data_IF_176069111095
#
_entry.id   IF_176069111095
#
_cell.length_a   1.000
_cell.length_b   1.000
_cell.length_c   1.000
_cell.angle_alpha   90.00
_cell.angle_beta   90.00
_cell.angle_gamma   90.00
#
_symmetry.space_group_name_H-M   'P 1'
#
loop_
_entity.id
_entity.type
_entity.pdbx_description
1 polymer ?
#
# COMPACT_ATOMS: atom_id res chain seq x y z
N UNK A 1 -32.76 18.71 28.07
CA UNK A 1 -31.08 18.69 27.05
C UNK A 1 -32.41 17.72 25.91
N UNK A 2 -32.29 18.14 24.53
CA UNK A 2 -32.44 17.63 23.63
C UNK A 2 -31.33 16.67 23.18
N UNK A 3 -31.83 15.00 22.71
CA UNK A 3 -30.67 14.06 22.14
C UNK A 3 -30.15 15.20 20.53
N UNK A 4 -28.78 15.26 20.64
CA UNK A 4 -27.51 15.76 20.29
C UNK A 4 -28.10 14.99 18.94
N UNK A 5 -28.77 14.97 18.13
CA UNK A 5 -28.70 14.45 16.53
C UNK A 5 -27.02 14.38 15.96
N UNK A 6 -26.69 12.88 16.33
CA UNK A 6 -25.57 12.81 16.32
C UNK A 6 -24.88 12.37 14.64
N UNK A 7 -24.53 13.81 14.44
CA UNK A 7 -24.59 13.85 13.18
C UNK A 7 -23.00 13.59 13.12
N UNK A 8 -23.12 12.39 12.04
CA UNK A 8 -21.21 11.95 11.70
C UNK A 8 -20.14 12.81 11.72
N UNK A 9 -19.21 12.85 12.04
CA UNK A 9 -18.27 13.44 11.94
C UNK A 9 -17.53 13.73 10.39
N UNK A 10 -17.28 15.52 10.20
CA UNK A 10 -16.84 15.59 9.10
C UNK A 10 -15.41 15.07 8.52
N UNK A 11 -14.84 14.01 7.76
CA UNK A 11 -14.02 14.28 7.47
C UNK A 11 -13.21 14.24 6.25
N UNK A 12 -11.98 14.42 5.72
CA UNK A 12 -11.53 14.64 4.67
C UNK A 12 -10.63 13.54 4.69
N UNK A 13 -10.39 12.74 3.19
CA UNK A 13 -9.20 12.19 3.20
C UNK A 13 -7.96 13.16 2.22
N UNK A 14 -6.87 12.97 2.80
CA UNK A 14 -5.61 13.70 2.06
C UNK A 14 -4.67 12.26 1.39
N UNK A 15 -5.02 11.85 0.91
CA UNK A 15 -4.17 10.91 -0.47
C UNK A 15 -3.31 11.50 -1.15
N UNK A 16 -2.07 10.71 -1.40
CA UNK A 16 -1.16 10.67 -2.14
C UNK A 16 -0.13 9.74 -1.53
N UNK A 17 0.75 9.52 -2.24
CA UNK A 17 2.22 8.59 -1.97
C UNK A 17 3.12 9.10 -1.28
N UNK A 18 3.63 8.26 -0.36
CA UNK A 18 4.61 8.78 0.47
C UNK A 18 5.84 9.61 0.11
N UNK A 19 6.03 10.36 0.30
CA UNK A 19 7.52 11.28 0.17
C UNK A 19 6.78 12.64 -1.39
N UNK A 20 5.40 12.41 -1.20
CA UNK A 20 4.51 13.39 -2.24
C UNK A 20 4.73 14.97 -2.07
N UNK A 21 5.36 14.89 -0.58
CA UNK A 21 4.76 16.43 0.55
C UNK A 21 3.34 16.34 1.37
N UNK A 22 2.43 15.10 1.38
CA UNK A 22 1.44 15.24 2.46
C UNK A 22 1.68 15.89 3.61
N UNK A 23 2.97 15.38 4.38
CA UNK A 23 2.68 15.99 5.75
C UNK A 23 3.01 17.90 5.65
N UNK A 24 3.77 18.04 4.39
CA UNK A 24 3.62 20.01 4.05
C UNK A 24 2.81 20.25 3.90
N UNK A 25 1.73 19.39 3.61
CA UNK A 25 0.45 20.19 3.40
C UNK A 25 -0.71 20.18 4.32
N UNK A 26 -0.37 18.48 5.19
CA UNK A 26 -1.28 18.58 6.17
C UNK A 26 -1.03 19.85 7.42
N UNK A 27 0.43 20.14 7.66
CA UNK A 27 1.32 21.28 8.32
C UNK A 27 0.46 22.64 8.13
N UNK A 28 0.03 23.06 6.79
CA UNK A 28 -0.29 24.37 6.28
C UNK A 28 -1.58 24.29 6.75
N UNK A 29 -2.44 23.18 6.22
CA UNK A 29 -3.75 22.97 6.66
C UNK A 29 -4.52 23.37 7.84
N UNK A 30 -3.41 22.59 9.17
CA UNK A 30 -3.84 22.35 10.04
C UNK A 30 -3.96 24.02 11.18
N UNK A 31 -2.99 25.22 10.43
CA UNK A 31 -3.11 26.40 11.03
C UNK A 31 -4.57 26.93 10.98
N UNK A 32 -5.33 25.99 10.10
CA UNK A 32 -6.81 26.71 10.01
C UNK A 32 -7.58 26.73 11.00
N UNK A 33 -8.57 27.78 11.89
CA UNK A 33 -8.92 27.38 13.23
C UNK A 33 -9.83 25.99 13.44
N UNK A 34 -10.92 26.17 12.21
CA UNK A 34 -11.60 25.11 12.09
C UNK A 34 -10.83 23.35 11.62
N UNK A 35 -9.51 23.58 10.99
CA UNK A 35 -9.27 22.02 10.43
C UNK A 35 -8.09 21.18 12.09
N UNK A 36 -8.84 20.22 12.18
CA UNK A 36 -7.44 19.08 12.67
C UNK A 36 -7.06 17.86 12.20
N UNK A 37 -5.71 17.72 12.08
CA UNK A 37 -5.30 16.42 11.73
C UNK A 37 -3.92 16.27 12.04
N UNK A 38 -4.23 14.92 12.88
CA UNK A 38 -3.76 14.24 13.62
C UNK A 38 -2.39 13.51 12.61
N UNK A 39 -1.41 12.71 13.60
CA UNK A 39 -0.33 12.17 12.58
C UNK A 39 -1.14 10.79 11.98
N UNK A 40 -0.47 10.55 10.92
CA UNK A 40 -1.07 9.13 9.97
C UNK A 40 -1.73 8.29 10.64
N UNK A 41 -2.85 8.46 10.78
CA UNK A 41 -3.92 7.29 11.91
C UNK A 41 -3.97 5.96 11.36
N UNK A 42 -3.22 5.92 10.25
CA UNK A 42 -3.47 4.28 9.24
C UNK A 42 -5.17 3.55 9.65
N UNK A 43 -5.98 3.98 9.95
CA UNK A 43 -7.32 3.16 10.86
C UNK A 43 -7.82 2.97 9.47
N UNK A 44 -8.23 3.65 8.39
CA UNK A 44 -8.74 2.62 7.64
C UNK A 44 -7.94 1.47 6.98
N UNK A 45 -6.96 1.28 6.86
CA UNK A 45 -6.16 0.09 6.26
C UNK A 45 -6.29 -0.80 7.65
N UNK A 46 -5.99 -0.45 8.65
CA UNK A 46 -6.77 -1.51 9.62
C UNK A 46 -8.27 -2.17 10.10
N UNK A 47 -9.33 -1.11 9.97
CA UNK A 47 -10.81 -1.38 9.62
C UNK A 47 -11.04 -1.88 8.09
N UNK A 48 -10.08 -2.11 7.29
CA UNK A 48 -10.20 -2.74 5.72
C UNK A 48 -10.41 -4.42 6.51
N UNK A 49 -8.91 -4.26 7.08
CA UNK A 49 -8.41 -5.81 7.12
C UNK A 49 -9.35 -6.29 8.75
N UNK A 50 -10.27 -5.79 9.02
CA UNK A 50 -10.94 -6.16 10.14
C UNK A 50 -11.40 -7.30 9.93
N UNK A 51 -11.30 -8.26 11.00
CA UNK A 51 -11.68 -9.40 10.85
C UNK A 51 -10.40 -10.82 10.25
N UNK A 52 -9.46 -10.09 9.83
CA UNK A 52 -8.22 -10.89 9.40
C UNK A 52 -7.42 -11.88 10.64
N UNK A 53 -7.44 -13.10 10.95
CA UNK A 53 -6.31 -13.45 11.61
C UNK A 53 -5.10 -13.66 11.60
N UNK A 54 -3.98 -13.55 11.91
CA UNK A 54 -2.01 -13.71 12.34
C UNK A 54 -2.52 -15.45 11.76
N UNK A 55 -1.64 -15.24 10.59
CA UNK A 55 -1.46 -17.44 11.12
C UNK A 55 -0.83 -17.70 11.90
N UNK A 56 0.13 -17.41 12.40
CA UNK A 56 0.86 -17.61 14.07
C UNK A 56 0.00 -17.18 15.19
N UNK A 57 -1.14 -17.46 15.13
CA UNK A 57 -2.31 -16.55 15.90
C UNK A 57 -2.28 -18.53 16.95
N UNK A 58 -1.74 -18.36 18.30
CA UNK A 58 -1.71 -19.78 19.21
C UNK A 58 -2.86 -20.24 19.59
N UNK A 59 -3.94 -19.73 19.17
CA UNK A 59 -4.94 -20.23 19.81
C UNK A 59 -5.70 -21.10 18.00
N UNK A 60 -4.61 -21.32 17.09
CA UNK A 60 -5.21 -21.90 15.41
C UNK A 60 -5.87 -20.96 14.81
N UNK A 61 -5.03 -20.25 13.82
CA UNK A 61 -5.69 -19.37 13.43
C UNK A 61 -6.50 -19.83 12.17
N UNK A 62 -6.70 -21.03 11.68
CA UNK A 62 -7.56 -21.14 11.18
C UNK A 62 -8.77 -21.41 11.36
N UNK A 63 -8.99 -22.06 12.28
CA UNK A 63 -10.25 -22.57 13.63
C UNK A 63 -10.99 -20.78 13.38
N UNK A 64 -10.14 -19.87 14.14
CA UNK A 64 -9.95 -18.42 14.25
C UNK A 64 -10.91 -17.74 13.14
N UNK A 65 -10.30 -18.04 12.10
CA UNK A 65 -10.52 -17.40 10.84
C UNK A 65 -11.68 -17.79 10.29
N UNK A 66 -12.13 -19.73 10.62
CA UNK A 66 -13.52 -19.73 9.79
C UNK A 66 -14.82 -19.49 10.97
N UNK A 67 -14.29 -19.00 12.48
CA UNK A 67 -15.59 -19.04 13.31
C UNK A 67 -15.42 -16.99 13.05
N UNK A 68 -14.73 -16.49 13.18
CA UNK A 68 -14.52 -14.80 12.60
C UNK A 68 -15.29 -14.60 11.11
N UNK A 69 -15.00 -15.28 9.57
CA UNK A 69 -15.55 -14.93 8.86
C UNK A 69 -17.46 -15.49 8.65
N UNK A 70 -17.38 -16.36 9.68
CA UNK A 70 -19.12 -16.91 9.76
C UNK A 70 -19.77 -15.96 10.36
N UNK A 71 -18.87 -15.33 11.57
CA UNK A 71 -19.73 -14.13 12.55
C UNK A 71 -19.70 -13.15 12.14
N UNK A 72 -18.87 -12.41 11.18
CA UNK A 72 -18.92 -11.15 10.55
C UNK A 72 -19.58 -11.57 9.03
N UNK A 73 -20.01 -12.49 8.47
CA UNK A 73 -20.86 -12.45 7.16
C UNK A 73 -22.53 -12.30 7.51
N UNK A 74 -22.68 -12.56 9.01
CA UNK A 74 -24.65 -12.02 9.09
C UNK A 74 -24.42 -10.33 9.97
N UNK A 75 -23.43 -9.59 9.16
CA UNK A 75 -23.31 -8.25 9.79
C UNK A 75 -22.66 -6.97 8.12
N UNK A 76 -23.33 -6.27 8.58
CA UNK A 76 -22.79 -4.89 7.62
C UNK A 76 -21.67 -4.44 8.08
N UNK A 77 -20.18 -4.99 7.76
CA UNK A 77 -18.82 -4.41 8.38
C UNK A 77 -18.65 -3.52 7.88
N UNK A 78 -19.12 -2.49 6.89
CA UNK A 78 -18.95 -1.18 6.80
C UNK A 78 -19.85 -0.32 7.93
N UNK A 79 -21.15 -0.60 7.86
CA UNK A 79 -21.71 0.40 9.19
C UNK A 79 -20.93 0.15 10.35
N UNK A 80 -20.25 -1.11 10.95
CA UNK A 80 -19.57 -1.21 12.17
C UNK A 80 -18.09 -0.23 11.82
N UNK A 81 -17.48 -0.80 10.51
CA UNK A 81 -16.60 0.11 10.73
C UNK A 81 -16.57 1.39 10.01
N UNK A 82 -17.99 2.53 10.04
CA UNK A 82 -17.63 3.57 10.08
C UNK A 82 -18.25 3.86 11.26
N UNK A 83 -19.53 3.28 12.24
CA UNK A 83 -19.28 3.91 13.45
C UNK A 83 -18.25 3.62 14.86
N UNK A 84 -17.20 3.01 13.99
CA UNK A 84 -16.10 2.84 14.67
C UNK A 84 -15.07 3.86 14.47
N UNK A 85 -15.16 4.25 13.16
CA UNK A 85 -14.32 5.36 12.42
C UNK A 85 -14.97 6.43 13.08
N UNK A 86 -16.65 6.78 13.30
CA UNK A 86 -16.90 8.20 13.60
C UNK A 86 -16.68 7.96 14.82
N UNK A 87 -16.64 7.17 15.65
CA UNK A 87 -16.11 7.60 17.20
C UNK A 87 -14.87 8.15 17.96
N UNK A 88 -14.42 7.32 16.46
CA UNK A 88 -12.68 8.00 16.94
C UNK A 88 -12.50 9.34 16.56
N UNK A 89 -12.73 9.60 15.14
CA UNK A 89 -12.66 11.09 14.66
C UNK A 89 -13.73 12.13 15.32
N UNK A 90 -14.58 11.84 15.70
CA UNK A 90 -15.58 12.69 16.73
C UNK A 90 -14.72 12.77 17.90
N UNK A 91 -14.16 12.16 18.60
CA UNK A 91 -13.36 12.20 20.01
C UNK A 91 -11.91 13.36 19.40
N UNK A 92 -11.66 12.61 18.52
CA UNK A 92 -10.62 14.23 18.04
C UNK A 92 -10.95 15.63 17.49
N UNK A 93 -11.77 15.82 17.00
CA UNK A 93 -13.22 16.73 16.51
C UNK A 93 -13.64 17.86 18.12
N UNK A 94 -14.31 16.85 18.84
CA UNK A 94 -14.38 17.48 20.29
C UNK A 94 -13.34 17.82 21.12
N UNK A 95 -12.37 16.81 21.38
CA UNK A 95 -10.85 17.34 21.63
C UNK A 95 -10.36 18.46 21.28
N UNK A 96 -9.78 18.70 19.96
CA UNK A 96 -9.84 20.00 19.30
C UNK A 96 -10.50 21.04 19.45
N UNK A 97 -11.96 21.24 19.68
CA UNK A 97 -13.04 22.34 19.52
C UNK A 97 -12.95 22.73 17.90
N UNK A 98 -12.56 21.65 16.84
CA UNK A 98 -12.86 21.89 15.45
C UNK A 98 -13.86 21.01 14.65
N UNK A 99 -13.48 21.69 13.39
CA UNK A 99 -14.80 21.39 12.71
C UNK A 99 -14.62 20.23 11.55
N UNK A 100 -13.49 19.83 11.04
CA UNK A 100 -13.40 19.07 10.08
C UNK A 100 -11.83 18.26 10.74
N UNK A 101 -11.86 16.70 10.49
CA UNK A 101 -10.67 16.29 10.75
C UNK A 101 -10.25 15.79 9.55
N UNK A 102 -8.36 15.78 9.37
CA UNK A 102 -8.18 15.48 8.10
C UNK A 102 -7.45 14.14 8.00
N UNK A 103 -7.88 13.08 7.89
CA UNK A 103 -7.24 12.08 7.83
C UNK A 103 -5.97 11.70 6.37
N UNK A 104 -4.58 11.79 7.05
CA UNK A 104 -3.36 11.41 6.15
C UNK A 104 -2.90 10.63 6.26
N UNK A 105 -3.06 10.06 5.07
CA UNK A 105 -2.43 8.51 5.26
C UNK A 105 -1.81 8.31 3.56
N UNK A 106 -0.57 7.78 3.51
CA UNK A 106 -0.14 7.54 2.37
C UNK A 106 -0.74 6.80 1.49
N UNK A 107 -0.07 5.63 2.32
CA UNK A 107 -0.61 4.31 1.51
C UNK A 107 -2.58 3.75 1.32
N UNK A 108 -3.50 4.93 1.77
CA UNK A 108 -4.58 5.01 1.31
C UNK A 108 -5.26 4.48 -0.35
N UNK A 109 -4.07 4.98 -1.16
CA UNK A 109 -4.86 4.16 -2.23
C UNK A 109 -5.32 2.91 -2.63
N UNK A 110 -4.31 2.03 -1.52
CA UNK A 110 -4.79 0.83 -1.22
C UNK A 110 -6.21 0.31 -0.90
N UNK A 111 -6.65 1.23 -0.48
CA UNK A 111 -8.42 0.90 0.05
C UNK A 111 -9.24 2.16 -0.32
N UNK A 112 -9.18 2.81 -1.65
CA UNK A 112 -9.81 3.79 -2.19
C UNK A 112 -11.43 3.15 -2.37
N UNK A 113 -11.60 2.34 -2.64
CA UNK A 113 -13.00 1.45 -3.00
C UNK A 113 -13.71 1.19 -1.32
N UNK A 114 -12.94 1.29 -0.10
CA UNK A 114 -13.51 0.98 0.89
C UNK A 114 -13.84 2.69 1.77
N UNK A 115 -12.52 3.68 1.63
CA UNK A 115 -13.45 4.54 1.86
C UNK A 115 -14.31 5.07 1.00
N UNK A 116 -14.19 5.00 -0.13
CA UNK A 116 -15.66 5.37 -1.18
C UNK A 116 -16.98 4.89 -0.57
N UNK A 117 -17.41 3.59 0.12
CA UNK A 117 -17.97 2.52 0.83
C UNK A 117 -18.38 3.38 1.83
N UNK A 118 -17.16 3.37 2.85
CA UNK A 118 -18.29 4.09 3.90
C UNK A 118 -17.80 5.73 4.25
N UNK A 119 -17.55 6.29 3.16
CA UNK A 119 -17.66 7.85 3.48
C UNK A 119 -17.69 8.47 1.70
N UNK A 120 -18.67 8.20 1.35
CA UNK A 120 -19.14 8.54 -0.40
C UNK A 120 -19.05 10.01 -0.99
N UNK A 121 -19.64 10.34 0.58
CA UNK A 121 -19.39 12.15 0.51
C UNK A 121 -18.27 12.85 1.11
N UNK A 122 -17.42 12.67 1.85
CA UNK A 122 -16.14 13.35 2.11
C UNK A 122 -15.77 13.63 1.12
N UNK A 123 -15.20 15.02 1.26
CA UNK A 123 -14.01 15.87 0.36
C UNK A 123 -12.44 14.93 0.17
N UNK A 124 -12.39 14.90 -0.79
CA UNK A 124 -10.88 14.02 -1.14
C UNK A 124 -9.75 14.95 -1.09
N UNK A 125 -8.44 14.87 -1.02
CA UNK A 125 -6.89 15.85 -1.60
C UNK A 125 -6.19 15.29 -2.02
N UNK A 126 -5.85 15.32 -3.31
CA UNK A 126 -5.09 14.10 -3.66
C UNK A 126 -3.81 15.22 -3.98
N UNK A 127 -2.60 14.47 -3.30
CA UNK A 127 -1.48 15.42 -4.01
C UNK A 127 -0.30 14.19 -5.04
N UNK A 128 -0.29 14.89 -5.91
CA UNK A 128 0.35 14.66 -7.30
C UNK A 128 1.92 15.60 -6.54
N UNK A 129 3.04 14.90 -6.72
CA UNK A 129 4.60 15.26 -7.26
C UNK A 129 5.26 14.69 -8.25
N UNK A 130 6.32 14.80 -8.54
CA UNK A 130 6.94 14.43 -9.92
C UNK A 130 7.32 13.04 -9.46
N UNK A 131 6.96 11.84 -10.22
CA UNK A 131 7.56 10.88 -10.06
C UNK A 131 8.83 10.57 -9.55
N UNK A 132 9.92 11.31 -10.54
CA UNK A 132 11.32 11.02 -10.21
C UNK A 132 12.07 11.84 -8.77
N UNK A 133 11.02 13.30 -8.31
CA UNK A 133 11.67 13.68 -7.43
C UNK A 133 11.07 12.94 -5.93
N UNK A 134 9.59 11.84 -6.39
CA UNK A 134 9.63 10.92 -4.87
C UNK A 134 10.43 9.89 -4.83
N UNK A 135 11.03 9.37 -6.51
CA UNK A 135 12.26 7.98 -6.29
C UNK A 135 13.01 8.73 -5.69
N UNK A 136 13.99 10.35 -6.05
CA UNK A 136 14.92 10.75 -5.22
C UNK A 136 14.60 10.73 -3.87
N UNK A 137 13.75 11.15 -2.93
CA UNK A 137 13.24 11.47 -1.71
C UNK A 137 13.22 10.10 -1.39
N UNK A 138 12.44 8.49 -2.20
CA UNK A 138 13.22 7.81 -1.31
C UNK A 138 14.43 6.98 -1.43
N UNK A 139 15.07 7.11 -1.87
CA UNK A 139 16.81 7.17 -1.95
C UNK A 139 17.39 7.71 -1.33
N UNK A 140 17.47 8.84 -0.62
CA UNK A 140 17.97 9.78 0.03
C UNK A 140 17.62 9.83 0.96
N UNK A 141 16.33 10.08 1.53
CA UNK A 141 15.87 9.92 2.88
C UNK A 141 15.35 8.32 3.81
N UNK A 142 15.66 7.39 2.42
CA UNK A 142 15.10 5.61 3.44
C UNK A 142 16.03 4.77 2.28
N UNK A 143 17.39 5.44 1.93
CA UNK A 143 18.29 4.31 1.29
C UNK A 143 17.84 3.39 0.42
N UNK A 144 16.71 3.80 -0.26
CA UNK A 144 16.23 2.90 -1.41
C UNK A 144 17.03 2.58 -2.58
N UNK A 145 17.78 1.09 -2.61
CA UNK A 145 18.51 1.31 -3.59
C UNK A 145 17.68 0.92 -5.02
N UNK A 146 17.73 2.34 -5.87
CA UNK A 146 16.79 2.00 -7.39
C UNK A 146 17.84 1.59 -8.70
N UNK A 147 18.91 0.79 -8.36
CA UNK A 147 19.74 -0.07 -8.72
C UNK A 147 20.44 -1.05 -8.46
N UNK A 148 20.29 -2.15 -9.21
CA UNK A 148 20.51 -3.22 -8.61
C UNK A 148 22.01 -3.54 -8.80
N UNK A 149 22.85 -3.62 -7.76
CA UNK A 149 24.28 -3.67 -7.33
C UNK A 149 24.52 -4.51 -6.96
N UNK A 150 23.27 -5.38 -6.56
CA UNK A 150 23.78 -6.46 -6.11
C UNK A 150 22.03 -7.34 -6.35
N UNK A 151 22.98 -9.35 -6.43
CA UNK A 151 21.38 -10.15 -7.08
C UNK A 151 21.10 -10.51 -5.55
N UNK A 152 19.54 -10.28 -5.00
CA UNK A 152 18.39 -9.96 -6.16
C UNK A 152 18.18 -8.25 -6.16
N UNK A 153 17.95 -7.76 -6.64
CA UNK A 153 17.93 -6.77 -6.85
C UNK A 153 16.81 -5.93 -5.98
N UNK A 154 16.54 -4.78 -5.81
CA UNK A 154 15.87 -4.08 -4.91
C UNK A 154 13.98 -4.35 -5.13
N UNK A 155 13.93 -4.34 -6.39
CA UNK A 155 12.65 -4.42 -7.11
C UNK A 155 12.23 -6.29 -6.69
N UNK A 156 13.31 -6.99 -7.11
CA UNK A 156 12.91 -8.17 -6.67
C UNK A 156 13.32 -8.95 -5.09
N UNK A 157 13.83 -8.16 -4.49
CA UNK A 157 13.15 -8.00 -2.96
C UNK A 157 12.51 -7.80 -2.81
N UNK A 158 11.74 -6.45 -2.99
CA UNK A 158 10.25 -6.26 -2.96
C UNK A 158 9.28 -6.84 -3.30
N UNK A 159 9.18 -7.58 -4.34
CA UNK A 159 8.41 -8.56 -4.88
C UNK A 159 8.31 -9.85 -3.79
N UNK A 160 9.50 -10.11 -3.56
CA UNK A 160 9.70 -11.56 -2.65
C UNK A 160 8.64 -10.82 -1.44
N UNK A 161 9.57 -9.86 -0.79
CA UNK A 161 8.64 -9.63 0.62
C UNK A 161 7.35 -9.07 0.40
N UNK A 162 6.87 -8.52 -0.67
CA UNK A 162 5.29 -8.90 -0.76
C UNK A 162 4.99 -9.66 -0.64
N UNK A 163 5.31 -11.02 -1.93
CA UNK A 163 4.69 -12.44 -1.87
C UNK A 163 4.66 -13.08 -0.31
N UNK A 164 5.64 -13.10 0.11
CA UNK A 164 6.18 -13.33 1.44
C UNK A 164 5.28 -13.17 2.66
N UNK A 165 4.66 -11.71 2.26
CA UNK A 165 3.61 -11.12 3.65
C UNK A 165 5.03 -11.14 4.94
N UNK A 166 5.97 -11.05 4.69
CA UNK A 166 7.17 -10.35 5.51
C UNK A 166 6.86 -9.04 6.35
N UNK A 167 6.91 -8.83 7.87
CA UNK A 167 7.02 -6.98 7.83
C UNK A 167 7.93 -6.51 7.41
N UNK A 168 7.07 -5.55 6.22
CA UNK A 168 8.02 -5.01 5.16
C UNK A 168 8.80 -3.88 6.19
N UNK A 169 10.19 -4.40 6.08
CA UNK A 169 10.49 -3.21 6.72
C UNK A 169 10.70 -1.49 5.02
N UNK A 170 10.53 -0.73 5.44
CA UNK A 170 9.84 0.48 4.77
C UNK A 170 10.12 0.39 3.29
N UNK A 171 11.19 -0.36 2.86
CA UNK A 171 11.50 -0.48 1.54
C UNK A 171 10.99 -1.03 0.38
N UNK A 172 10.13 -2.12 0.50
CA UNK A 172 9.64 -3.00 -0.03
C UNK A 172 8.19 -2.42 -0.69
N UNK A 173 7.56 -1.60 0.25
CA UNK A 173 6.12 -0.68 -0.18
C UNK A 173 6.44 0.22 -1.37
N UNK A 174 7.89 0.77 -1.33
CA UNK A 174 8.19 1.96 -1.77
C UNK A 174 8.25 1.96 -3.80
N UNK A 175 8.15 0.80 -4.22
CA UNK A 175 8.00 0.37 -5.75
C UNK A 175 6.12 -0.26 -5.88
N UNK A 176 5.69 -0.50 -5.17
CA UNK A 176 4.31 -0.53 -5.09
C UNK A 176 3.28 0.68 -5.09
N UNK A 177 3.98 1.66 -4.26
CA UNK A 177 3.45 3.58 -4.21
C UNK A 177 3.62 3.42 -5.60
N UNK A 178 4.77 3.33 -6.40
CA UNK A 178 5.47 4.16 -7.99
C UNK A 178 4.39 3.24 -8.63
N UNK A 179 4.47 1.70 -8.74
CA UNK A 179 4.16 1.11 -10.32
C UNK A 179 2.35 0.90 -10.15
N UNK A 180 1.95 0.68 -8.53
CA UNK A 180 0.26 0.67 -8.34
C UNK A 180 0.14 1.72 -7.54
N UNK A 181 0.13 2.29 -6.46
CA UNK A 181 -0.95 3.44 -6.30
C UNK A 181 -0.67 4.46 -6.76
N UNK A 182 0.53 5.26 -7.46
CA UNK A 182 0.23 6.31 -8.25
C UNK A 182 -0.92 5.93 -9.50
N UNK A 183 -0.98 4.90 -10.31
CA UNK A 183 -2.07 4.97 -11.11
C UNK A 183 -3.28 4.77 -11.02
N UNK A 184 -3.34 4.84 -9.72
CA UNK A 184 -4.74 3.90 -9.04
C UNK A 184 -5.01 5.83 -8.06
N UNK A 185 -3.95 6.40 -7.63
CA UNK A 185 -4.39 7.40 -7.31
C UNK A 185 -5.27 8.61 -8.75
N UNK A 186 -4.24 8.47 -9.87
CA UNK A 186 -4.41 9.06 -11.25
C UNK A 186 -5.62 9.13 -11.25
N UNK A 187 -6.28 7.50 -11.35
CA UNK A 187 -7.48 7.44 -12.25
C UNK A 187 -8.45 7.86 -10.91
N UNK A 188 -8.13 7.80 -9.74
CA UNK A 188 -9.14 8.74 -8.54
C UNK A 188 -9.31 10.24 -8.94
N UNK A 189 -8.78 10.97 -9.41
CA UNK A 189 -8.58 11.97 -9.72
C UNK A 189 -9.62 13.09 -10.44
N UNK A 190 -10.42 11.74 -11.08
CA UNK A 190 -12.05 12.56 -11.54
C UNK A 190 -13.12 12.44 -11.12
N UNK A 191 -12.98 11.97 -9.92
CA UNK A 191 -13.96 11.54 -8.76
C UNK A 191 -14.81 12.89 -8.07
N UNK A 192 -15.93 12.63 -7.88
CA UNK A 192 -16.39 13.60 -7.09
C UNK A 192 -16.00 14.30 -6.14
N UNK A 193 -16.03 15.27 -5.37
CA UNK A 193 -15.70 15.90 -4.07
C UNK A 193 -14.15 15.59 -4.14
N UNK A 194 -13.06 15.42 -5.50
CA UNK A 194 -11.63 15.65 -5.25
C UNK A 194 -11.53 16.76 -5.51
N UNK A 195 -10.33 17.10 -4.67
CA UNK A 195 -9.24 18.65 -5.41
C UNK A 195 -8.16 17.64 -5.17
N UNK A 196 -7.33 18.11 -6.54
CA UNK A 196 -5.60 18.02 -6.72
C UNK A 196 -5.13 18.98 -6.54
N UNK A 197 -3.87 18.82 -6.08
CA UNK A 197 -2.37 19.60 -5.31
C UNK A 197 -1.48 19.14 -5.75
N UNK A 198 -0.81 19.99 -6.48
CA UNK A 198 0.39 19.61 -7.70
C UNK A 198 1.80 19.98 -6.48
N UNK A 199 2.56 19.26 -5.34
CA UNK A 199 3.66 19.40 -4.80
C UNK A 199 4.50 20.60 -5.28
N UNK A 200 4.84 20.83 -6.65
CA UNK A 200 5.03 22.07 -6.84
C UNK A 200 4.60 22.99 -7.21
N UNK A 201 3.41 23.61 -7.46
CA UNK A 201 2.57 24.46 -7.21
C UNK A 201 2.47 24.99 -5.43
N UNK A 202 2.45 23.76 -4.35
CA UNK A 202 2.09 24.02 -3.22
C UNK A 202 3.53 24.51 -2.52
N UNK A 203 4.80 24.53 -3.19
CA UNK A 203 6.11 24.81 -2.67
C UNK A 203 6.55 26.60 -3.53
N UNK A 204 5.79 26.61 -4.85
CA UNK A 204 5.91 27.57 -5.39
C UNK A 204 5.30 28.93 -5.05
N UNK A 205 4.30 28.77 -5.00
CA UNK A 205 2.95 29.30 -3.91
C UNK A 205 1.84 29.20 -2.90
N UNK A 206 2.90 28.79 -1.80
CA UNK A 206 1.78 28.11 -0.52
C UNK A 206 0.68 28.93 -0.75
N UNK A 207 0.58 30.32 0.20
CA UNK A 207 -0.61 30.71 0.58
C UNK A 207 -1.56 30.61 -0.73
N UNK A 208 -1.48 30.70 -1.57
CA UNK A 208 -2.28 30.57 -2.96
C UNK A 208 -3.07 29.31 -3.09
N UNK A 209 -2.51 28.24 -3.05
CA UNK A 209 -2.95 26.56 -3.04
C UNK A 209 -3.61 26.29 -1.75
N UNK A 210 -2.93 26.78 -0.31
CA UNK A 210 -3.99 26.75 0.46
C UNK A 210 -5.21 27.38 0.76
N UNK A 211 -5.11 28.76 0.02
CA UNK A 211 -6.46 29.54 0.39
C UNK A 211 -7.58 28.79 -1.03
N UNK A 212 -6.81 28.35 -1.78
CA UNK A 212 -7.83 27.27 -3.10
C UNK A 212 -8.03 25.95 -2.15
N UNK A 213 -7.26 25.29 -1.46
CA UNK A 213 -7.50 23.92 -1.04
C UNK A 213 -8.82 24.16 0.32
N UNK A 214 -8.40 25.24 0.98
CA UNK A 214 -9.26 25.78 2.01
C UNK A 214 -10.98 25.94 1.70
N UNK A 215 -10.77 26.65 0.73
CA UNK A 215 -12.05 27.22 -0.13
C UNK A 215 -12.95 25.91 -0.60
N UNK A 216 -12.02 25.66 -1.12
CA UNK A 216 -12.56 24.08 -2.27
C UNK A 216 -13.33 22.94 -0.41
N UNK A 217 -12.61 23.13 0.44
CA UNK A 217 -13.41 22.74 1.69
C UNK A 217 -14.47 23.23 2.61
N UNK A 218 -14.65 24.08 1.70
CA UNK A 218 -15.93 25.05 2.19
C UNK A 218 -16.05 25.90 3.36
N UNK A 219 -14.54 26.19 3.54
CA UNK A 219 -14.37 26.90 4.58
C UNK A 219 -13.46 28.53 4.16
N UNK A 220 -13.42 29.20 4.98
CA UNK A 220 -13.38 30.63 5.02
C UNK A 220 -11.46 30.70 4.50
N UNK A 221 -10.79 31.14 3.43
CA UNK A 221 -9.61 30.85 3.21
C UNK A 221 -8.97 32.22 3.77
N UNK A 222 -9.89 33.25 4.59
CA UNK A 222 -9.03 34.10 5.15
C UNK A 222 -8.31 34.06 6.65
N UNK A 223 -9.18 33.38 7.53
CA UNK A 223 -9.28 32.39 8.10
C UNK A 223 -7.56 32.22 9.08
N UNK A 224 -6.95 32.81 9.68
CA UNK A 224 -5.87 31.64 9.89
C UNK A 224 -5.81 31.44 11.70
N UNK A 225 -5.20 30.46 12.23
CA UNK A 225 -5.30 30.41 13.45
C UNK A 225 -3.91 31.65 14.10
N UNK A 226 -3.33 32.33 15.02
CA UNK A 226 -2.27 32.23 15.65
C UNK A 226 -1.60 31.04 16.13
N UNK A 227 -0.45 30.30 15.48
CA UNK A 227 0.28 28.90 15.91
C UNK A 227 -0.04 29.12 17.34
N UNK A 228 -0.62 28.29 18.44
CA UNK A 228 -0.51 28.10 19.60
C UNK A 228 0.86 27.04 19.88
N UNK A 229 1.11 27.39 20.76
CA UNK A 229 2.37 26.37 21.30
C UNK A 229 2.04 24.87 21.34
N UNK A 230 0.98 24.65 21.28
CA UNK A 230 0.31 22.92 21.14
C UNK A 230 0.47 22.59 19.57
N UNK A 231 0.29 23.47 18.91
CA UNK A 231 0.19 23.06 17.93
C UNK A 231 1.38 23.08 17.12
N UNK A 232 2.19 23.45 17.88
CA UNK A 232 3.91 23.33 17.09
C UNK A 232 4.63 22.27 17.91
N UNK A 233 4.38 21.01 19.11
CA UNK A 233 4.53 20.46 20.14
C UNK A 233 4.04 18.75 18.82
N UNK A 234 2.89 19.43 18.50
CA UNK A 234 2.89 17.75 17.43
C UNK A 234 3.52 17.05 16.47
N UNK A 235 4.14 18.23 15.77
CA UNK A 235 5.69 17.81 15.13
C UNK A 235 6.49 17.63 15.77
N UNK A 236 6.60 17.41 16.50
CA UNK A 236 7.94 16.85 18.12
C UNK A 236 7.59 15.56 18.22
N UNK A 237 6.62 15.59 18.43
CA UNK A 237 6.07 14.23 19.67
C UNK A 237 5.89 12.77 18.63
N UNK A 238 5.85 13.49 16.94
CA UNK A 238 4.83 11.71 16.47
C UNK A 238 5.88 11.22 15.82
N UNK A 239 5.75 9.29 15.91
CA UNK A 239 6.21 8.76 15.27
C UNK A 239 6.60 8.61 13.55
N UNK A 240 5.60 9.20 12.99
CA UNK A 240 4.84 9.23 11.41
C UNK A 240 5.32 10.24 11.16
N UNK A 241 5.17 10.47 10.14
CA UNK A 241 5.71 11.58 9.02
C UNK A 241 7.09 12.03 8.40
N UNK A 242 6.61 12.78 7.72
CA UNK A 242 8.25 13.42 7.71
C UNK A 242 9.16 14.20 8.24
N UNK A 243 9.98 13.54 9.08
CA UNK A 243 11.09 14.01 9.70
C UNK A 243 11.61 15.23 9.25
N UNK A 244 11.72 15.39 7.77
CA UNK A 244 12.76 16.75 7.32
C UNK A 244 12.03 18.10 7.47
N UNK A 245 10.51 18.12 7.79
CA UNK A 245 10.08 19.32 7.24
C UNK A 245 10.43 20.04 9.16
N UNK A 246 10.78 19.22 10.27
CA UNK A 246 11.42 20.00 11.48
C UNK A 246 12.98 20.36 11.28
N UNK A 247 13.55 20.42 10.67
CA UNK A 247 14.78 20.50 9.92
C UNK A 247 14.83 22.25 8.93
N UNK A 248 13.82 22.50 8.28
CA UNK A 248 13.61 23.74 7.55
C UNK A 248 12.71 24.55 8.40
N UNK A 249 13.36 25.69 7.86
CA UNK A 249 12.87 26.80 8.71
C UNK A 249 11.42 27.95 7.71
N UNK A 250 11.66 27.34 6.64
CA UNK A 250 10.95 27.68 5.77
C UNK A 250 10.46 26.89 4.51
N UNK A 251 9.57 26.89 3.31
CA UNK A 251 9.19 25.96 2.40
C UNK A 251 10.84 26.59 1.53
N UNK A 252 11.23 26.04 0.83
CA UNK A 252 11.93 26.01 -0.58
C UNK A 252 11.57 24.98 -1.62
N UNK A 253 11.86 26.00 -2.74
CA UNK A 253 11.49 24.97 -3.96
C UNK A 253 12.93 23.78 -4.33
N UNK A 254 13.84 23.72 -3.63
CA UNK A 254 15.07 22.94 -3.73
C UNK A 254 14.32 21.64 -4.21
N UNK A 255 13.70 20.68 -3.19
CA UNK A 255 13.13 19.73 -3.21
C UNK A 255 12.45 18.98 -4.60
N UNK A 256 12.11 20.40 -5.60
CA UNK A 256 11.27 19.89 -6.61
C UNK A 256 11.93 19.32 -7.93
N UNK A 257 13.65 20.37 -7.74
CA UNK A 257 14.68 20.10 -8.90
C UNK A 257 15.93 19.04 -8.30
N UNK A 258 15.40 18.36 -7.37
CA UNK A 258 16.71 18.30 -7.19
C UNK A 258 17.12 16.27 -7.49
N UNK A 259 16.23 15.66 -7.97
CA UNK A 259 16.10 14.52 -8.95
C UNK A 259 16.94 14.23 -9.53
N UNK A 260 17.35 15.62 -10.70
CA UNK A 260 17.79 16.21 -11.60
C UNK A 260 19.45 15.69 -11.21
N UNK A 261 19.66 15.87 -9.96
CA UNK A 261 21.27 15.76 -9.52
C UNK A 261 21.68 14.31 -9.16
N UNK A 262 20.36 13.80 -8.33
CA UNK A 262 20.60 12.46 -7.24
C UNK A 262 20.20 11.18 -7.89
N UNK A 263 19.27 11.33 -9.17
CA UNK A 263 19.43 10.23 -9.81
C UNK A 263 20.26 10.34 -10.84
N UNK A 264 20.63 9.01 -11.25
CA UNK A 264 21.75 8.27 -12.45
C UNK A 264 20.72 8.05 -13.58
N UNK A 265 21.19 7.92 -14.56
CA UNK A 265 20.21 7.87 -16.01
C UNK A 265 19.37 6.90 -15.99
N UNK A 266 20.51 5.78 -15.64
CA UNK A 266 19.94 4.09 -15.16
C UNK A 266 19.01 3.97 -13.95
N UNK A 267 18.69 5.09 -13.10
CA UNK A 267 17.52 4.81 -12.04
C UNK A 267 16.25 5.91 -13.08
N UNK A 268 16.35 6.49 -13.56
CA UNK A 268 15.58 7.64 -14.33
C UNK A 268 14.74 6.62 -15.42
N UNK A 269 15.50 5.77 -15.85
CA UNK A 269 14.94 4.73 -16.38
C UNK A 269 13.88 3.31 -15.49
N UNK A 270 14.87 3.32 -14.67
CA UNK A 270 13.92 2.31 -13.63
C UNK A 270 12.77 3.16 -13.38
N UNK A 271 12.72 4.35 -12.81
CA UNK A 271 11.50 4.90 -12.58
C UNK A 271 10.42 5.33 -13.80
N UNK A 272 10.96 5.54 -15.08
CA UNK A 272 10.27 5.30 -16.47
C UNK A 272 9.43 4.20 -16.66
N UNK A 273 10.21 2.88 -16.56
CA UNK A 273 9.84 1.58 -16.90
C UNK A 273 9.03 1.09 -15.95
N UNK A 274 8.62 1.59 -14.61
CA UNK A 274 7.72 1.30 -13.43
C UNK A 274 6.32 1.88 -13.69
N UNK A 275 6.44 3.59 -13.79
CA UNK A 275 5.69 4.48 -14.12
C UNK A 275 4.75 4.26 -15.65
N UNK A 276 5.69 4.60 -16.41
CA UNK A 276 4.76 4.51 -17.87
C UNK A 276 4.84 6.10 -18.09
N UNK A 277 5.68 6.23 -19.54
CA UNK A 277 5.50 7.08 -19.95
C UNK A 277 4.12 8.42 -20.43
N UNK A 278 3.55 7.57 -20.41
CA UNK A 278 2.39 8.07 -20.65
C UNK A 278 1.13 8.67 -19.32
N UNK A 279 1.77 7.40 -18.91
CA UNK A 279 0.92 8.43 -17.19
C UNK A 279 1.73 9.36 -16.50
N UNK A 280 3.17 9.45 -16.44
CA UNK A 280 3.78 10.82 -16.77
C UNK A 280 3.44 12.08 -17.44
N UNK A 281 2.75 12.00 -18.59
CA UNK A 281 2.29 12.51 -19.71
C UNK A 281 1.09 13.32 -18.64
N UNK A 282 0.03 12.22 -18.82
CA UNK A 282 -1.36 12.27 -18.04
C UNK A 282 -1.00 12.74 -16.86
N UNK A 283 -0.13 13.00 -16.16
CA UNK A 283 0.01 13.52 -14.74
C UNK A 283 0.66 15.34 -14.85
N UNK A 284 0.75 15.46 -16.07
CA UNK A 284 1.84 16.97 -16.45
C UNK A 284 3.07 16.90 -16.41
N UNK A 285 3.49 15.59 -16.20
CA UNK A 285 5.57 15.68 -16.07
C UNK A 285 6.03 15.26 -17.42
N UNK A 286 5.39 15.87 -18.60
CA UNK A 286 6.25 15.47 -19.94
C UNK A 286 7.54 16.25 -19.81
N UNK A 287 7.47 17.85 -18.89
CA UNK A 287 9.15 19.04 -19.46
C UNK A 287 10.50 17.68 -18.54
N UNK A 288 9.38 16.80 -17.53
CA UNK A 288 10.64 16.10 -16.88
C UNK A 288 11.06 14.78 -17.86
N UNK A 289 9.71 14.15 -17.90
CA UNK A 289 9.93 12.92 -18.87
C UNK A 289 10.84 13.52 -20.06
N UNK A 290 10.66 14.67 -20.78
CA UNK A 290 11.89 15.12 -21.90
C UNK A 290 13.20 15.19 -21.53
N UNK A 291 13.59 15.66 -20.00
CA UNK A 291 14.80 15.57 -19.45
C UNK A 291 14.93 14.81 -19.65
N UNK A 292 14.69 13.69 -18.80
CA UNK A 292 15.08 12.35 -18.59
C UNK A 292 15.43 11.76 -20.19
N UNK A 293 14.41 11.97 -21.20
CA UNK A 293 15.43 11.40 -22.91
C UNK A 293 16.31 12.10 -23.15
N UNK A 294 16.04 13.53 -22.83
CA UNK A 294 17.61 14.57 -23.38
C UNK A 294 19.00 13.12 -22.38
N UNK A 295 18.58 13.18 -21.28
CA UNK A 295 19.80 12.14 -20.22
C UNK A 295 20.06 10.94 -21.19
N UNK A 296 19.37 10.23 -21.43
CA UNK A 296 19.38 8.85 -21.84
C UNK A 296 18.43 7.96 -22.05
N UNK A 297 17.24 8.12 -20.91
CA UNK A 297 16.24 7.24 -20.78
C UNK A 297 15.20 7.39 -22.08
N UNK A 298 14.87 6.11 -22.11
CA UNK A 298 14.35 5.83 -23.32
C UNK A 298 12.89 4.72 -22.87
N UNK A 299 11.61 5.14 -23.68
CA UNK A 299 10.35 4.93 -23.68
C UNK A 299 10.15 3.66 -23.99
N UNK A 300 10.86 2.52 -23.32
CA UNK A 300 10.42 0.99 -23.57
C UNK A 300 9.04 0.28 -23.65
N UNK A 301 8.23 1.79 -23.90
CA UNK A 301 6.62 1.16 -24.27
C UNK A 301 5.77 0.29 -23.46
N UNK A 302 4.61 0.55 -23.33
CA UNK A 302 3.05 0.41 -22.26
C UNK A 302 3.89 -1.27 -21.90
N UNK A 303 3.94 -2.13 -23.11
CA UNK A 303 4.26 -3.13 -22.35
C UNK A 303 5.32 -3.68 -21.00
N UNK A 304 6.16 -3.22 -21.09
CA UNK A 304 7.41 -3.18 -20.04
C UNK A 304 6.77 -2.66 -18.87
N UNK A 305 5.85 -1.42 -18.78
CA UNK A 305 5.10 -1.00 -17.68
C UNK A 305 4.32 -1.84 -16.83
N UNK A 306 3.00 -2.26 -17.86
CA UNK A 306 2.23 -3.80 -17.64
C UNK A 306 2.30 -4.62 -17.05
N UNK A 307 3.93 -5.24 -17.49
CA UNK A 307 4.82 -5.86 -17.30
C UNK A 307 5.11 -6.13 -15.58
N UNK A 308 5.69 -4.72 -15.49
CA UNK A 308 5.54 -4.40 -13.64
C UNK A 308 4.50 -4.39 -12.95
N UNK A 309 3.27 -3.96 -13.89
CA UNK A 309 1.97 -3.66 -12.61
C UNK A 309 1.56 -4.74 -12.29
N UNK A 310 1.73 -5.90 -13.53
CA UNK A 310 0.96 -7.12 -13.37
C UNK A 310 1.73 -8.02 -12.33
N UNK A 311 3.07 -7.95 -12.34
CA UNK A 311 4.31 -8.56 -11.55
C UNK A 311 3.47 -8.39 -10.04
N UNK A 312 3.91 -6.91 -9.94
CA UNK A 312 3.05 -6.21 -8.80
C UNK A 312 2.25 -6.92 -8.14
N UNK A 313 0.68 -6.84 -8.89
CA UNK A 313 -0.82 -7.39 -8.73
C UNK A 313 -0.32 -8.68 -8.10
N UNK A 314 0.51 -9.75 -8.77
CA UNK A 314 0.01 -10.87 -8.96
C UNK A 314 0.53 -11.19 -7.44
N UNK A 315 1.83 -10.84 -7.18
CA UNK A 315 2.41 -11.15 -5.82
C UNK A 315 1.83 -10.18 -4.38
N UNK A 316 1.04 -9.17 -4.84
CA UNK A 316 0.02 -8.54 -3.97
C UNK A 316 -1.54 -9.56 -3.88
N UNK A 317 -1.77 -9.69 -4.68
CA UNK A 317 -2.99 -11.06 -4.84
C UNK A 317 -2.67 -12.49 -4.05
N UNK A 318 -1.28 -12.66 -4.29
CA UNK A 318 -1.08 -14.07 -3.73
C UNK A 318 -1.33 -14.05 -2.01
N UNK A 319 -1.51 -12.77 -1.37
CA UNK A 319 -1.35 -12.84 -0.25
C UNK A 319 -2.96 -12.48 0.25
N UNK A 320 -3.93 -12.41 -0.68
CA UNK A 320 -5.34 -12.21 -0.15
C UNK A 320 -6.03 -13.49 -0.74
N UNK A 321 -4.91 -14.41 -1.03
CA UNK A 321 -5.97 -15.83 -1.29
C UNK A 321 -6.74 -16.60 -0.03
N UNK A 322 -5.96 -16.25 1.30
CA UNK A 322 -6.34 -16.84 2.41
C UNK A 322 -7.28 -16.08 3.41
N UNK A 323 -7.92 -15.04 2.33
CA UNK A 323 -9.57 -14.11 3.11
C UNK A 323 -9.92 -13.39 2.35
N UNK A 324 -9.48 -12.73 1.15
CA UNK A 324 -10.11 -11.86 -0.01
C UNK A 324 -11.35 -12.24 -0.79
N UNK A 325 -12.66 -12.79 0.22
CA UNK A 325 -13.66 -13.18 -0.41
C UNK A 325 -13.86 -11.65 -0.50
N UNK A 326 -13.95 -11.33 -2.15
CA UNK A 326 -14.44 -10.13 -2.73
C UNK A 326 -15.72 -10.22 -2.71
N UNK A 327 -16.64 -9.05 -2.00
CA UNK A 327 -18.15 -8.55 -1.76
C UNK A 327 -19.00 -9.64 -2.90
N UNK A 328 -19.46 -10.59 -3.32
CA UNK A 328 -19.94 -11.61 -3.72
C UNK A 328 -20.62 -12.48 -3.10
N UNK A 329 -21.78 -12.70 -2.97
CA UNK A 329 -22.47 -13.59 -2.00
C UNK A 329 -22.83 -14.85 -2.76
N UNK A 330 -22.89 -15.82 -3.05
CA UNK A 330 -23.36 -16.96 -2.57
C UNK A 330 -23.38 -18.31 -2.10
N UNK A 331 -24.31 -18.94 -1.32
CA UNK A 331 -24.27 -19.50 -0.41
C UNK A 331 -24.14 -20.85 -1.02
N UNK A 332 -23.52 -22.21 -0.98
CA UNK A 332 -23.70 -23.47 -0.58
C UNK A 332 -23.61 -24.24 0.12
N UNK A 333 -24.20 -24.90 1.14
CA UNK A 333 -23.45 -25.97 2.17
C UNK A 333 -22.99 -27.58 2.04
N UNK A 334 -22.04 -27.66 2.93
CA UNK A 334 -21.62 -28.60 2.49
C UNK A 334 -20.40 -29.19 3.70
N UNK A 335 -21.48 -30.27 4.62
CA UNK A 335 -21.19 -30.62 5.76
C UNK A 335 -19.72 -30.70 6.38
N UNK A 336 -19.10 -30.67 7.47
CA UNK A 336 -18.04 -30.44 8.32
C UNK A 336 -18.00 -31.18 9.78
N UNK A 337 -19.08 -32.43 9.72
CA UNK A 337 -19.24 -32.83 10.81
C UNK A 337 -18.50 -34.13 11.17
N UNK A 338 -17.24 -34.45 10.75
CA UNK A 338 -16.05 -35.82 10.52
C UNK A 338 -15.17 -35.68 11.04
N UNK A 339 -14.51 -33.96 11.82
CA UNK A 339 -13.37 -33.67 12.37
C UNK A 339 -13.15 -33.44 13.44
N UNK A 340 -14.03 -33.48 14.30
CA UNK A 340 -14.31 -32.83 15.61
C UNK A 340 -13.96 -33.76 16.87
N UNK A 341 -14.15 -35.32 16.31
CA UNK A 341 -14.23 -36.30 17.18
C UNK A 341 -13.20 -36.93 17.93
N UNK A 342 -11.98 -36.58 17.84
CA UNK A 342 -10.40 -37.75 17.88
C UNK A 342 -9.75 -36.70 18.27
N UNK A 343 -9.46 -35.59 19.04
CA UNK A 343 -8.51 -34.82 20.16
C UNK A 343 -8.75 -34.47 21.30
N UNK A 344 -9.36 -35.76 22.34
CA UNK A 344 -9.48 -35.61 24.19
C UNK A 344 -8.42 -36.61 24.40
N UNK A 345 -7.17 -36.20 25.24
CA UNK A 345 -6.19 -36.92 26.54
C UNK A 345 -4.93 -37.01 25.56
N UNK A 346 -3.69 -35.76 26.19
CA UNK A 346 -3.50 -35.95 26.82
C UNK A 346 -2.14 -35.00 27.26
N UNK A 347 -2.16 -34.67 28.58
CA UNK A 347 -1.06 -33.59 29.63
C UNK A 347 0.27 -33.99 29.28
N UNK A 348 0.78 -33.17 29.05
CA UNK A 348 2.42 -33.06 28.63
C UNK A 348 3.05 -31.08 28.73
N UNK A 349 3.11 -30.45 29.77
CA UNK A 349 3.27 -29.35 29.59
C UNK A 349 4.91 -29.22 29.67
N UNK A 350 5.87 -29.76 29.43
CA UNK A 350 7.11 -30.09 29.89
C UNK A 350 7.97 -30.36 27.81
N UNK A 351 6.76 -30.78 27.24
CA UNK A 351 7.37 -31.27 25.66
C UNK A 351 6.83 -29.87 25.12
N UNK A 352 6.20 -29.44 24.75
CA UNK A 352 5.56 -28.14 24.00
C UNK A 352 6.80 -27.05 23.90
N UNK A 353 7.94 -26.83 24.96
CA UNK A 353 8.59 -25.84 24.72
C UNK A 353 9.68 -26.38 23.49
N UNK A 354 10.29 -27.77 23.70
CA UNK A 354 11.14 -28.42 22.92
C UNK A 354 10.09 -28.13 21.00
N UNK A 355 9.05 -29.07 21.15
CA UNK A 355 8.66 -29.02 20.01
C UNK A 355 8.51 -27.54 19.72
N UNK A 356 8.27 -26.45 20.45
CA UNK A 356 8.25 -25.18 19.57
C UNK A 356 9.43 -24.79 18.90
N UNK A 357 10.69 -24.79 20.06
CA UNK A 357 11.72 -24.98 19.35
C UNK A 357 12.52 -25.37 17.96
N UNK A 358 11.95 -26.96 18.08
CA UNK A 358 12.12 -27.57 16.88
C UNK A 358 11.46 -27.31 15.60
N UNK A 359 10.39 -27.06 16.08
CA UNK A 359 8.63 -26.13 15.06
C UNK A 359 9.70 -25.13 14.01
N UNK A 360 10.12 -24.45 15.15
CA UNK A 360 10.50 -23.01 14.62
C UNK A 360 12.54 -23.17 14.00
N UNK A 361 13.05 -24.34 14.89
CA UNK A 361 14.42 -24.66 13.84
C UNK A 361 13.90 -25.38 12.45
N UNK A 362 12.67 -26.19 12.53
CA UNK A 362 12.27 -26.70 10.69
C UNK A 362 11.55 -25.74 10.31
N UNK A 363 10.90 -24.85 10.98
CA UNK A 363 10.50 -23.87 9.79
C UNK A 363 11.07 -22.68 9.40
N UNK A 364 12.53 -22.23 10.00
CA UNK A 364 13.67 -21.11 9.47
C UNK A 364 13.94 -21.36 8.52
N UNK A 365 14.37 -22.81 8.24
CA UNK A 365 14.99 -23.41 6.76
C UNK A 365 14.44 -23.48 5.50
N UNK A 366 12.98 -23.63 6.21
CA UNK A 366 11.94 -23.63 4.80
C UNK A 366 11.19 -22.47 4.54
N UNK A 367 11.51 -21.54 5.70
CA UNK A 367 11.43 -19.93 4.85
C UNK A 367 12.66 -20.02 4.77
N UNK A 368 13.81 -19.66 5.21
CA UNK A 368 14.85 -19.29 3.81
C UNK A 368 14.80 -19.63 2.92
N UNK A 369 14.87 -21.16 2.50
CA UNK A 369 14.65 -21.67 1.43
C UNK A 369 13.68 -21.26 0.45
N UNK A 370 12.58 -20.83 1.07
CA UNK A 370 11.14 -20.15 0.14
C UNK A 370 11.91 -18.83 0.13
N UNK A 371 12.27 -18.03 0.56
CA UNK A 371 13.05 -16.63 0.66
C UNK A 371 13.94 -16.75 -0.72
N UNK A 372 14.75 -17.46 -1.21
CA UNK A 372 15.77 -17.83 -1.60
C UNK A 372 15.42 -17.75 -2.82
N UNK A 373 14.18 -18.67 -3.13
CA UNK A 373 13.56 -19.21 -4.23
C UNK A 373 12.70 -18.23 -5.16
N UNK A 374 11.84 -17.52 -4.05
CA UNK A 374 11.29 -16.27 -4.66
C UNK A 374 11.90 -14.97 -4.99
N UNK A 375 13.05 -15.09 -4.28
CA UNK A 375 14.18 -13.69 -4.40
C UNK A 375 14.55 -14.28 -6.11
N UNK A 376 14.86 -15.57 -6.37
CA UNK A 376 15.94 -15.84 -7.79
C UNK A 376 14.71 -15.78 -8.55
N UNK A 377 13.42 -16.11 -8.22
CA UNK A 377 12.20 -16.06 -9.45
C UNK A 377 11.73 -14.66 -9.63
N UNK A 378 11.92 -13.88 -8.82
CA UNK A 378 11.74 -12.51 -8.93
C UNK A 378 12.37 -11.14 -9.70
N UNK A 379 13.93 -12.15 -9.40
CA UNK A 379 15.18 -11.72 -10.25
C UNK A 379 15.34 -12.07 -11.96
N UNK A 380 14.87 -12.96 -11.77
CA UNK A 380 14.90 -13.76 -13.61
C UNK A 380 13.39 -13.21 -13.71
N UNK A 381 12.55 -12.80 -13.24
CA UNK A 381 11.10 -12.18 -14.46
C UNK A 381 11.58 -10.57 -14.60
N UNK A 382 12.39 -10.09 -13.11
CA UNK A 382 13.12 -8.62 -13.79
C UNK A 382 13.92 -8.63 -15.20
N UNK A 383 14.83 -9.61 -14.99
CA UNK A 383 15.59 -9.79 -16.27
C UNK A 383 14.77 -9.63 -17.44
N UNK A 384 13.91 -10.48 -17.55
CA UNK A 384 12.84 -10.73 -18.42
C UNK A 384 12.68 -9.24 -18.84
N UNK A 385 11.86 -8.32 -18.26
CA UNK A 385 11.28 -7.21 -18.27
C UNK A 385 12.33 -6.14 -19.00
N UNK A 386 13.45 -6.14 -18.09
CA UNK A 386 15.06 -5.23 -18.36
C UNK A 386 15.65 -5.47 -20.17
N UNK A 387 15.47 -6.53 -20.24
CA UNK A 387 15.96 -7.20 -21.60
C UNK A 387 15.74 -6.28 -22.68
N UNK A 388 17.07 -5.50 -23.68
CA UNK A 388 16.87 -4.88 -24.72
C UNK A 388 15.84 -5.96 -25.52
N UNK A 389 15.10 -5.02 -26.59
CA UNK A 389 14.05 -5.30 -27.17
C UNK A 389 14.85 -5.69 -28.95
N UNK A 390 16.18 -5.95 -29.24
CA UNK A 390 17.01 -6.93 -30.17
C UNK A 390 16.75 -8.57 -29.55
N UNK A 391 16.68 -8.87 -28.31
CA UNK A 391 17.29 -10.32 -27.97
C UNK A 391 15.76 -10.89 -27.59
N UNK A 392 14.84 -10.31 -27.83
CA UNK A 392 12.99 -11.02 -28.12
C UNK A 392 13.08 -12.13 -29.41
N UNK A 393 13.32 -13.51 -28.96
CA UNK A 393 12.51 -14.63 -29.41
C UNK A 393 11.17 -14.62 -29.47
N UNK A 394 10.47 -15.09 -30.37
CA UNK A 394 8.86 -14.23 -30.79
C UNK A 394 7.89 -14.60 -29.70
N UNK A 395 7.10 -12.82 -29.34
CA UNK A 395 6.27 -12.91 -28.46
C UNK A 395 5.72 -13.69 -27.34
N UNK A 396 5.67 -15.04 -28.43
CA UNK A 396 4.90 -15.79 -26.89
C UNK A 396 6.00 -16.53 -26.21
N UNK A 397 6.57 -16.87 -26.73
CA UNK A 397 7.90 -17.36 -25.66
C UNK A 397 8.44 -16.32 -23.56
N UNK A 398 8.38 -15.09 -23.85
CA UNK A 398 8.16 -14.17 -22.96
C UNK A 398 6.94 -14.36 -22.04
N UNK A 399 5.78 -14.42 -22.95
CA UNK A 399 4.65 -14.77 -21.67
C UNK A 399 4.46 -16.21 -21.10
N UNK A 400 4.98 -17.26 -22.19
CA UNK A 400 4.87 -18.26 -21.93
C UNK A 400 5.91 -18.40 -20.21
N UNK A 401 7.29 -17.83 -20.59
CA UNK A 401 8.17 -17.88 -19.22
C UNK A 401 7.16 -17.20 -17.89
N UNK A 402 6.80 -15.98 -18.05
CA UNK A 402 6.35 -15.41 -16.99
C UNK A 402 4.98 -16.34 -16.39
N UNK A 403 4.22 -16.42 -17.84
CA UNK A 403 2.38 -17.07 -16.65
C UNK A 403 3.11 -18.44 -16.17
N UNK A 404 4.47 -19.74 -16.63
CA UNK A 404 4.92 -20.64 -15.79
C UNK A 404 5.95 -20.47 -14.65
N UNK A 405 6.20 -18.95 -14.35
CA UNK A 405 6.25 -18.74 -13.39
C UNK A 405 5.28 -17.91 -12.29
N UNK A 406 4.32 -17.51 -12.77
CA UNK A 406 3.46 -17.24 -11.83
C UNK A 406 2.46 -18.18 -11.57
N UNK A 407 2.85 -19.40 -11.93
CA UNK A 407 2.46 -20.40 -11.84
C UNK A 407 3.16 -21.32 -10.74
N UNK A 408 4.65 -21.11 -10.72
CA UNK A 408 5.43 -21.71 -9.62
C UNK A 408 5.13 -20.78 -8.42
N UNK A 409 5.20 -19.47 -9.19
CA UNK A 409 4.63 -18.42 -7.19
C UNK A 409 3.55 -19.07 -6.75
N UNK A 410 2.41 -19.57 -7.26
CA UNK A 410 0.93 -19.90 -7.30
C UNK A 410 1.47 -21.36 -6.59
N UNK A 411 2.11 -22.06 -6.60
CA UNK A 411 2.53 -23.61 -6.38
C UNK A 411 2.92 -23.24 -5.41
N UNK A 412 3.98 -22.82 -5.00
CA UNK A 412 4.72 -22.25 -3.60
C UNK A 412 3.76 -21.42 -2.61
N UNK A 413 2.30 -21.13 -3.01
CA UNK A 413 1.67 -20.29 -1.57
C UNK A 413 1.20 -21.54 -0.43
N UNK A 414 1.50 -21.26 0.56
CA UNK A 414 1.50 -22.42 1.76
C UNK A 414 -0.34 -22.45 1.87
N UNK A 415 -0.92 -23.53 1.55
CA UNK A 415 -2.17 -24.23 1.36
C UNK A 415 -2.95 -24.76 -0.07
N UNK A 416 -1.46 -24.88 -0.72
CA UNK A 416 -1.66 -25.76 -1.82
C UNK A 416 -0.99 -27.24 -2.06
N UNK A 417 -1.48 -28.03 -0.66
CA UNK A 417 -1.60 -29.73 -0.83
C UNK A 417 -2.29 -30.02 -1.74
N UNK A 418 -2.10 -30.17 -2.97
CA UNK A 418 -2.97 -30.93 -4.08
C UNK A 418 -2.71 -32.30 -3.33
N UNK A 419 -4.03 -33.04 -3.27
CA UNK A 419 -3.73 -34.54 -2.46
C UNK A 419 -3.49 -35.33 -4.17
N UNK A 420 -1.74 -35.44 -3.92
CA UNK A 420 -2.40 -36.62 -5.53
C UNK A 420 -2.29 -38.15 -4.68
N UNK A 421 -3.54 -38.37 -4.87
CA UNK A 421 -4.34 -39.73 -5.00
C UNK A 421 -2.73 -41.05 -5.82
N UNK A 422 -2.31 -41.42 -5.75
CA UNK A 422 -2.21 -42.59 -6.29
C UNK A 422 -2.63 -43.63 -6.70
N UNK A 423 -3.53 -44.05 -7.76
CA UNK A 423 -3.89 -44.96 -8.31
C UNK A 423 -3.01 -46.36 -8.53
N UNK A 424 -2.70 -47.18 -7.49
CA UNK A 424 -2.04 -48.33 -7.80
C UNK A 424 -3.11 -49.19 -8.95
N UNK A 425 -3.02 -49.23 -9.76
CA UNK A 425 -3.52 -50.65 -10.71
C UNK A 425 -2.70 -51.76 -10.47
N UNK A 426 -3.92 -52.66 -9.66
CA UNK A 426 -3.55 -54.34 -9.63
C UNK A 426 -4.61 -55.05 -10.26
N UNK A 427 -4.46 -55.40 -11.38
CA UNK A 427 -4.57 -56.62 -12.39
C UNK A 427 -5.82 -57.47 -12.07
N UNK A 428 -5.63 -58.65 -12.28
CA UNK A 428 -7.60 -58.88 -13.20
C UNK A 428 -8.10 -60.26 -12.77
N UNK A 429 -9.44 -60.97 -13.65
CA UNK A 429 -9.98 -61.94 -13.55
C UNK A 429 -10.21 -62.51 -12.19
N UNK A 430 -11.26 -63.36 -11.43
CA UNK A 430 -12.67 -63.91 -12.57
C UNK A 430 -13.74 -63.05 -12.72
#
# INVERSE_FOLDING_TARGET
MSPDVCHSPAVCFLLGLPRSGTTLLTHLLQQHPDIVAPPEPWLMLALEAFGMVDQRHPAGASLIQAAISEFLSRIDRTIVSRAFADAVYGQYLAAAGKRIFIDKTPRYWMVLDFLDSLYPEAPRIILIRNPYAIAASMKSTWGIPLLSASCPSAIASCLADLFLGLPTPAIASCFADLVLGLPTLAAHCGRRHTQIVHYEQLVARPDEEIRRVIAGLGYDPTCTALATVEQTDYLSSASFGDRKIREKKEIDECSVRTWQTELSVEEMQVVTDLIGAELLMELGYEAELRYAQQAGVVDRGRATTEGYRQLFRACSDLRGGTGRASFSISADGGDLNSVVQQAEENSAFASLHSIVREAQRLAEPKMEENLRLVHSVAAQLEQVLTAPNADRPARQDTTSVRDATIDTLRAMSPGSSRSSSLRTSSEPQV
#
